data_IF_337028753332
#
_entry.id   IF_337028753332
#
_cell.length_a   1.000
_cell.length_b   1.000
_cell.length_c   1.000
_cell.angle_alpha   90.00
_cell.angle_beta   90.00
_cell.angle_gamma   90.00
#
_symmetry.space_group_name_H-M   'P 1'
#
loop_
_entity.id
_entity.type
_entity.pdbx_description
1 polymer ?
#
# COMPACT_ATOMS: atom_id res chain seq x y z
N UNK A 1 -8.62 -20.13 -9.82
CA UNK A 1 -7.90 -19.47 -10.98
C UNK A 1 -7.57 -18.14 -10.23
N UNK A 2 -6.87 -17.31 -10.46
CA UNK A 2 -7.47 -15.87 -10.51
C UNK A 2 -6.83 -14.83 -11.34
N UNK A 3 -7.23 -13.48 -11.96
CA UNK A 3 -7.60 -13.41 -13.49
C UNK A 3 -7.52 -11.60 -13.00
N UNK A 4 -7.41 -11.24 -14.50
CA UNK A 4 -7.74 -9.41 -14.04
C UNK A 4 -6.96 -8.61 -12.94
N UNK A 5 -5.67 -9.01 -12.67
CA UNK A 5 -5.03 -8.29 -11.44
C UNK A 5 -5.09 -6.79 -12.31
N UNK A 6 -5.05 -5.76 -11.38
CA UNK A 6 -5.14 -3.88 -11.62
C UNK A 6 -4.74 -3.72 -10.44
N UNK A 7 -3.93 -2.65 -10.79
CA UNK A 7 -2.95 -1.56 -9.82
C UNK A 7 -3.79 -0.30 -9.87
N UNK A 8 -4.50 0.48 -9.02
CA UNK A 8 -4.95 1.62 -9.56
C UNK A 8 -4.59 2.58 -8.27
N UNK A 9 -4.92 3.61 -8.46
CA UNK A 9 -5.01 4.69 -7.32
C UNK A 9 -3.61 4.94 -6.76
N UNK A 10 -2.77 5.04 -6.69
CA UNK A 10 -1.21 4.48 -6.35
C UNK A 10 -1.10 6.37 -5.91
N UNK A 11 -0.97 6.25 -4.64
CA UNK A 11 -0.48 7.39 -4.20
C UNK A 11 1.16 7.58 -3.26
N UNK A 12 1.68 8.11 -2.69
CA UNK A 12 3.26 7.98 -1.83
C UNK A 12 2.74 6.95 -0.49
N UNK A 13 1.70 6.23 -0.02
CA UNK A 13 1.44 5.98 0.71
C UNK A 13 0.54 4.49 0.48
N UNK A 14 -0.20 4.85 -0.48
CA UNK A 14 -1.39 3.83 -0.63
C UNK A 14 -1.58 3.09 -2.06
N UNK A 15 -1.70 1.78 -2.45
CA UNK A 15 -2.24 1.56 -3.72
C UNK A 15 -3.56 0.89 -3.53
N UNK A 16 -4.45 0.85 -4.46
CA UNK A 16 -5.61 -0.35 -4.79
C UNK A 16 -5.28 -1.74 -5.74
N UNK A 17 -5.70 -2.41 -5.21
CA UNK A 17 -5.44 -3.81 -6.34
C UNK A 17 -6.43 -4.66 -6.18
N UNK A 18 -6.57 -4.62 -7.34
CA UNK A 18 -8.46 -5.45 -8.03
C UNK A 18 -8.06 -6.93 -8.28
N UNK A 19 -8.72 -7.86 -8.46
CA UNK A 19 -8.78 -8.87 -9.45
C UNK A 19 -10.06 -9.57 -9.51
N UNK A 20 -10.33 -10.99 -10.07
CA UNK A 20 -11.13 -11.66 -10.27
C UNK A 20 -10.43 -13.57 -9.58
N UNK A 21 -11.54 -13.89 -9.27
CA UNK A 21 -11.26 -15.75 -8.93
C UNK A 21 -12.52 -16.04 -9.88
N UNK A 22 -12.38 -17.35 -10.45
CA UNK A 22 -13.04 -18.12 -10.85
C UNK A 22 -14.53 -18.82 -10.03
N UNK A 23 -13.93 -18.58 -9.05
CA UNK A 23 -15.30 -19.11 -8.20
C UNK A 23 -15.12 -18.47 -6.66
N UNK A 24 -16.19 -17.68 -5.75
CA UNK A 24 -16.31 -17.19 -4.36
C UNK A 24 -15.44 -17.58 -3.87
N UNK A 25 -14.10 -16.97 -3.35
CA UNK A 25 -13.26 -16.94 -1.98
C UNK A 25 -13.13 -15.91 -1.11
N UNK A 26 -12.40 -16.09 -0.28
CA UNK A 26 -12.07 -15.03 0.44
C UNK A 26 -10.44 -14.37 -0.23
N UNK A 27 -10.61 -13.64 -0.61
CA UNK A 27 -8.95 -12.56 -1.12
C UNK A 27 -8.63 -12.17 -0.12
N UNK A 28 -7.29 -12.27 -0.52
CA UNK A 28 -6.22 -11.51 0.83
C UNK A 28 -4.76 -10.97 -0.32
N UNK A 29 -4.75 -10.43 0.40
CA UNK A 29 -3.01 -9.85 -0.32
C UNK A 29 -1.97 -10.08 0.51
N UNK A 30 -0.79 -10.97 -0.27
CA UNK A 30 0.35 -10.58 0.53
C UNK A 30 1.57 -9.71 -0.13
N UNK A 31 2.14 -8.76 0.55
CA UNK A 31 2.76 -7.30 0.14
C UNK A 31 4.03 -7.60 0.94
N UNK A 32 4.96 -6.89 0.29
CA UNK A 32 6.55 -6.51 0.71
C UNK A 32 7.02 -5.57 -0.13
N UNK A 33 8.83 -5.75 0.11
CA UNK A 33 9.22 -4.94 -0.63
C UNK A 33 10.29 -5.87 -1.20
N UNK A 34 10.28 -7.20 -1.25
CA UNK A 34 10.94 -7.83 -1.96
C UNK A 34 9.82 -9.13 -1.88
N UNK A 35 10.42 -10.06 -2.82
CA UNK A 35 9.32 -11.47 -2.72
C UNK A 35 9.20 -12.09 -1.80
N UNK A 36 9.53 -12.15 -0.40
CA UNK A 36 9.28 -13.34 1.08
C UNK A 36 7.86 -12.07 1.64
N UNK A 37 7.72 -10.70 0.79
CA UNK A 37 6.17 -10.12 1.65
C UNK A 37 6.63 -9.88 2.57
N UNK A 38 6.29 -10.33 3.55
CA UNK A 38 6.22 -10.27 4.93
C UNK A 38 5.18 -9.79 6.03
N UNK A 39 4.26 -8.98 5.00
CA UNK A 39 2.96 -7.98 5.30
C UNK A 39 1.66 -9.20 4.92
N UNK A 40 0.82 -9.03 5.27
CA UNK A 40 -0.77 -9.29 4.74
C UNK A 40 -1.71 -8.84 4.89
N UNK A 41 -2.54 -8.45 4.15
CA UNK A 41 -3.47 -7.70 4.90
C UNK A 41 -5.31 -8.71 5.21
N UNK A 42 -5.93 -8.24 5.64
CA UNK A 42 -6.89 -9.13 5.96
C UNK A 42 -7.40 -10.14 5.22
N UNK A 43 -8.05 -11.28 5.00
CA UNK A 43 -8.96 -11.62 4.18
C UNK A 43 -10.49 -10.80 3.70
N UNK A 44 -11.37 -10.75 2.78
CA UNK A 44 -12.22 -10.43 2.37
C UNK A 44 -13.43 -10.92 3.38
N UNK A 45 -14.41 -10.15 4.23
CA UNK A 45 -15.12 -10.31 5.11
C UNK A 45 -16.57 -11.69 4.76
N UNK A 46 -16.51 -11.96 3.42
CA UNK A 46 -17.13 -12.81 2.58
C UNK A 46 -16.48 -12.96 1.18
N UNK A 47 -17.05 -14.57 0.84
CA UNK A 47 -16.96 -14.83 -0.19
C UNK A 47 -17.43 -14.58 -1.47
N UNK A 48 -16.63 -14.29 -2.37
CA UNK A 48 -17.09 -13.42 -3.64
C UNK A 48 -15.91 -13.51 -4.90
N UNK A 49 -16.44 -13.34 -5.90
CA UNK A 49 -15.68 -13.32 -7.06
C UNK A 49 -15.09 -11.89 -7.52
N UNK A 50 -15.29 -10.83 -7.20
CA UNK A 50 -14.36 -9.33 -7.64
C UNK A 50 -14.15 -8.87 -6.24
N UNK A 51 -12.44 -9.16 -6.41
CA UNK A 51 -11.81 -8.80 -4.99
C UNK A 51 -11.08 -7.01 -5.14
N UNK A 52 -11.75 -6.01 -3.96
CA UNK A 52 -10.89 -4.88 -4.11
C UNK A 52 -10.39 -4.99 -2.37
N UNK A 53 -9.15 -4.58 -2.79
CA UNK A 53 -8.46 -4.23 -1.13
C UNK A 53 -7.01 -3.02 -1.37
N UNK A 54 -7.10 -2.15 -0.25
CA UNK A 54 -6.51 -0.87 -0.76
C UNK A 54 -5.27 -1.01 0.53
N UNK A 55 -4.31 -1.39 -0.19
CA UNK A 55 -2.64 -0.88 0.79
C UNK A 55 -2.75 0.42 1.48
N UNK A 56 -2.33 0.51 2.48
CA UNK A 56 -2.07 1.80 3.26
C UNK A 56 -0.99 1.57 3.89
N UNK A 57 -0.58 2.19 4.15
CA UNK A 57 0.98 3.19 5.34
C UNK A 57 2.28 2.37 4.69
N UNK A 58 2.42 2.72 3.40
CA UNK A 58 3.74 2.39 2.45
C UNK A 58 4.16 3.48 2.81
N UNK A 59 5.86 2.98 2.68
CA UNK A 59 6.60 3.82 2.32
C UNK A 59 6.65 4.51 0.94
N UNK A 60 6.80 5.87 0.32
CA UNK A 60 7.02 6.51 -1.01
C UNK A 60 8.23 6.45 -1.38
N UNK A 61 8.25 6.27 -2.90
CA UNK A 61 9.05 6.24 -3.73
C UNK A 61 9.94 5.05 -3.19
N UNK A 62 9.21 3.55 -2.65
CA UNK A 62 8.86 2.61 -2.65
C UNK A 62 8.68 1.61 -3.92
N UNK A 63 9.88 0.50 -4.50
CA UNK A 63 8.82 -0.58 -5.19
C UNK A 63 8.63 -1.82 -4.01
N UNK A 64 6.84 -2.11 -3.82
CA UNK A 64 7.16 -3.21 -3.52
C UNK A 64 6.39 -4.43 -4.31
N UNK A 65 6.53 -5.61 -3.87
CA UNK A 65 6.26 -6.90 -4.16
C UNK A 65 4.51 -7.12 -3.77
N UNK A 66 3.63 -7.96 -4.23
CA UNK A 66 3.07 -8.45 -4.15
C UNK A 66 2.15 -9.46 -4.71
N UNK A 67 1.39 -10.33 -4.18
CA UNK A 67 0.58 -11.57 -4.83
C UNK A 67 -0.87 -11.58 -4.32
N UNK A 68 -1.87 -12.05 -5.00
CA UNK A 68 -3.16 -12.28 -4.36
C UNK A 68 -2.96 -13.84 -3.96
N UNK A 69 -3.30 -13.80 -2.76
CA UNK A 69 -4.32 -15.41 -2.25
C UNK A 69 -5.58 -16.12 -2.13
N UNK A 70 -6.00 -16.39 -2.82
CA UNK A 70 -7.59 -16.76 -2.62
C UNK A 70 -7.61 -18.09 -1.55
N UNK A 71 -8.95 -18.21 -1.14
CA UNK A 71 -8.78 -19.25 -0.06
C UNK A 71 -10.09 -19.11 -0.51
N UNK A 72 -11.13 -20.87 -0.84
CA UNK A 72 -12.29 -21.41 -1.40
C UNK A 72 -13.23 -21.09 0.46
N UNK A 73 -14.47 -21.76 0.15
CA UNK A 73 -15.29 -21.99 1.34
C UNK A 73 -14.47 -23.42 2.39
N UNK A 74 -13.99 -24.09 1.77
CA UNK A 74 -13.59 -25.56 2.33
C UNK A 74 -11.97 -25.58 2.60
N UNK A 75 -11.32 -24.42 2.31
CA UNK A 75 -10.03 -24.18 2.35
C UNK A 75 -8.57 -24.32 1.82
N UNK A 76 -9.06 -24.71 0.28
CA UNK A 76 -8.24 -24.75 -0.68
C UNK A 76 -7.51 -23.39 -1.19
N UNK A 77 -6.28 -23.17 -1.42
CA UNK A 77 -5.59 -22.38 -1.90
C UNK A 77 -5.15 -22.21 -2.80
N UNK A 78 -5.05 -20.71 -3.46
CA UNK A 78 -4.27 -20.80 -4.62
C UNK A 78 -3.71 -19.43 -4.80
N UNK A 79 -2.44 -19.21 -4.98
CA UNK A 79 -1.64 -18.18 -4.84
C UNK A 79 -1.43 -17.46 -6.58
N UNK A 80 -1.60 -16.21 -6.80
CA UNK A 80 -0.83 -15.43 -8.05
C UNK A 80 0.38 -15.63 -8.44
N UNK A 81 0.77 -15.60 -9.50
CA UNK A 81 2.41 -15.00 -9.42
C UNK A 81 2.69 -13.61 -8.85
N UNK A 82 3.75 -13.14 -9.01
CA UNK A 82 4.60 -11.77 -8.63
C UNK A 82 4.14 -10.90 -9.06
N UNK A 83 3.39 -9.67 -8.45
CA UNK A 83 3.35 -8.32 -8.89
C UNK A 83 4.01 -7.53 -8.48
N UNK A 84 4.54 -6.29 -9.42
CA UNK A 84 5.05 -4.92 -8.31
C UNK A 84 4.50 -3.57 -8.98
N UNK A 85 4.28 -2.80 -7.69
CA UNK A 85 3.94 -1.42 -8.28
C UNK A 85 5.15 -0.42 -7.09
N UNK A 86 5.08 0.74 -7.96
CA UNK A 86 6.10 1.84 -7.12
C UNK A 86 4.96 2.84 -6.42
N UNK A 87 5.52 3.08 -5.41
CA UNK A 87 4.77 4.54 -4.64
C UNK A 87 5.77 5.47 -5.09
N UNK A 88 5.15 6.77 -5.59
CA UNK A 88 5.48 8.22 -6.15
C UNK A 88 6.28 9.07 -4.69
N UNK A 89 7.03 10.02 -5.36
CA UNK A 89 7.43 10.78 -3.81
C UNK A 89 6.00 11.86 -3.65
N UNK A 90 6.10 11.67 -2.78
CA UNK A 90 5.12 12.97 -2.47
C UNK A 90 4.80 14.60 -3.02
N UNK A 91 4.00 14.74 -3.40
CA UNK A 91 3.77 16.19 -4.30
C UNK A 91 4.21 17.60 -3.59
N UNK A 92 4.60 17.44 -2.17
CA UNK A 92 5.48 18.55 -1.38
C UNK A 92 6.79 18.57 -1.58
N UNK A 93 7.27 17.11 -2.28
CA UNK A 93 9.01 17.37 -2.37
C UNK A 93 8.96 18.23 -3.81
N UNK A 94 8.23 17.73 -4.30
CA UNK A 94 8.55 18.72 -5.85
C UNK A 94 8.48 20.27 -6.10
N UNK A 95 7.21 20.83 -4.78
CA UNK A 95 7.16 22.21 -4.78
C UNK A 95 8.22 23.04 -4.54
N UNK A 96 8.95 22.32 -3.69
CA UNK A 96 10.65 22.93 -2.92
C UNK A 96 11.50 22.80 -3.93
N UNK A 97 11.61 22.22 -4.92
CA UNK A 97 12.70 21.56 -6.33
C UNK A 97 12.37 22.77 -7.44
N UNK A 98 10.77 22.89 -7.43
CA UNK A 98 10.94 23.86 -8.65
C UNK A 98 10.76 25.49 -8.17
N UNK A 99 10.53 25.69 -7.20
CA UNK A 99 10.49 27.00 -6.89
C UNK A 99 11.70 28.05 -6.55
N UNK A 100 12.88 27.33 -6.78
CA UNK A 100 14.46 28.17 -7.09
C UNK A 100 15.81 27.62 -6.85
N UNK A 101 16.53 27.30 -7.33
CA UNK A 101 18.08 27.70 -7.11
C UNK A 101 18.14 27.84 -5.73
N UNK A 102 18.87 27.43 -4.78
CA UNK A 102 19.68 27.71 -3.86
C UNK A 102 18.84 28.29 -2.35
N UNK A 103 17.37 28.38 -2.56
CA UNK A 103 16.99 28.45 -1.10
C UNK A 103 15.57 27.85 -0.83
N UNK A 104 16.04 26.94 0.07
CA UNK A 104 14.67 26.47 1.87
C UNK A 104 15.48 25.42 2.47
N UNK A 105 16.45 25.75 2.96
CA UNK A 105 16.59 24.78 4.20
C UNK A 105 15.53 25.36 5.15
N UNK A 106 14.14 24.92 5.26
CA UNK A 106 13.80 24.52 6.54
C UNK A 106 12.21 24.84 6.23
N UNK A 107 11.47 23.64 5.99
CA UNK A 107 10.50 23.12 5.98
C UNK A 107 9.90 21.93 7.03
N UNK A 108 11.22 20.97 6.77
CA UNK A 108 10.92 19.78 7.55
C UNK A 108 10.97 19.40 9.00
N UNK A 109 10.97 21.04 9.94
CA UNK A 109 11.42 21.13 10.97
C UNK A 109 10.12 21.72 12.15
N UNK A 110 8.47 22.02 11.78
CA UNK A 110 7.57 21.97 11.48
C UNK A 110 6.31 21.15 12.34
N UNK A 111 6.23 19.81 11.74
CA UNK A 111 5.65 18.84 12.15
C UNK A 111 6.17 18.35 13.02
N UNK A 112 7.73 18.27 13.29
CA UNK A 112 8.22 17.31 14.81
C UNK A 112 7.76 17.95 15.84
N UNK A 113 7.68 19.19 15.64
CA UNK A 113 7.30 20.12 16.68
C UNK A 113 6.03 20.52 17.50
N UNK A 114 5.03 20.53 16.77
CA UNK A 114 3.84 19.86 16.72
C UNK A 114 3.45 18.93 17.15
N UNK A 115 3.93 18.02 17.24
CA UNK A 115 3.44 16.52 17.79
C UNK A 115 4.29 16.97 19.39
N UNK A 116 5.29 17.20 19.71
CA UNK A 116 6.14 17.13 20.77
C UNK A 116 5.57 17.80 21.89
N UNK A 117 4.87 19.32 21.33
CA UNK A 117 4.65 20.07 22.17
C UNK A 117 3.00 19.35 23.53
N UNK A 118 2.50 18.35 23.20
CA UNK A 118 1.59 17.47 24.04
C UNK A 118 1.85 16.81 24.68
N UNK A 119 3.32 16.65 25.00
CA UNK A 119 3.00 15.47 26.09
C UNK A 119 4.17 15.25 27.07
N UNK A 120 4.35 17.12 27.35
CA UNK A 120 4.82 17.62 28.56
C UNK A 120 4.08 19.11 29.08
N UNK A 121 2.48 18.63 29.45
CA UNK A 121 2.04 19.50 30.05
C UNK A 121 1.96 19.15 31.47
N UNK A 122 1.83 20.36 32.42
CA UNK A 122 2.46 20.06 34.15
C UNK A 122 1.65 19.58 34.47
N UNK A 123 1.57 18.32 36.16
CA UNK A 123 0.43 17.65 36.56
C UNK A 123 -0.62 18.22 37.37
#
# INVERSE_FOLDING_TARGET
MISNVTISDITPDSAVITWTTDEPAYGQLQYGTDTEYGSFTDPDPTLKTEHSVRLTGLSFKTEYHFRVKATDDVGNETLSEDYTFSTPLPVWIYVVAAVGGLIALAVVLSIAVTVFRRMTGPR
#
